data_IF_458353756528
#
_entry.id   IF_458353756528
#
_cell.length_a   1.000
_cell.length_b   1.000
_cell.length_c   1.000
_cell.angle_alpha   90.00
_cell.angle_beta   90.00
_cell.angle_gamma   90.00
#
_symmetry.space_group_name_H-M   'P 1'
#
loop_
_entity.id
_entity.type
_entity.pdbx_description
1 polymer ?
#
# COMPACT_ATOMS: atom_id res chain seq x y z
N UNK A 1 -27.54 -20.81 24.39
CA UNK A 1 -27.69 -19.52 23.25
C UNK A 1 -26.99 -19.68 21.93
N UNK A 2 -27.66 -19.36 20.70
CA UNK A 2 -26.92 -19.75 19.45
C UNK A 2 -26.71 -18.32 18.69
N UNK A 3 -25.01 -17.76 19.18
CA UNK A 3 -24.76 -16.32 18.66
C UNK A 3 -25.06 -16.93 17.06
N UNK A 4 -25.66 -15.46 16.25
CA UNK A 4 -25.95 -16.09 14.68
C UNK A 4 -24.16 -15.47 14.06
N UNK A 5 -24.20 -16.04 12.59
CA UNK A 5 -22.99 -15.50 11.87
C UNK A 5 -22.55 -14.15 12.42
N UNK A 6 -23.96 -13.26 12.36
CA UNK A 6 -23.58 -11.80 12.15
C UNK A 6 -23.03 -11.00 13.54
N UNK A 7 -23.76 -11.60 14.64
CA UNK A 7 -23.65 -11.06 16.11
C UNK A 7 -22.14 -11.75 16.12
N UNK A 8 -21.59 -12.65 15.98
CA UNK A 8 -20.16 -13.55 16.25
C UNK A 8 -19.36 -12.31 15.44
N UNK A 9 -19.70 -12.21 13.57
CA UNK A 9 -18.62 -11.27 13.23
C UNK A 9 -18.61 -9.59 13.63
N UNK A 10 -19.52 -9.26 15.09
CA UNK A 10 -19.73 -7.68 15.21
C UNK A 10 -19.11 -7.83 16.49
N UNK A 11 -18.76 -9.13 16.77
CA UNK A 11 -18.59 -8.91 18.72
C UNK A 11 -16.85 -8.56 18.83
N UNK A 12 -16.90 -7.26 19.58
CA UNK A 12 -15.45 -6.76 19.98
C UNK A 12 -14.85 -7.68 20.73
N UNK A 13 -15.16 -8.57 21.47
CA UNK A 13 -14.50 -9.53 22.40
C UNK A 13 -13.45 -10.59 21.00
N UNK A 14 -14.85 -10.53 20.25
CA UNK A 14 -13.85 -11.80 19.13
C UNK A 14 -13.00 -11.60 18.19
N UNK A 15 -13.30 -10.18 17.95
CA UNK A 15 -12.34 -9.49 16.72
C UNK A 15 -11.01 -9.05 17.71
N UNK A 16 -10.92 -8.49 19.06
CA UNK A 16 -10.00 -8.13 19.74
C UNK A 16 -9.09 -9.46 20.16
N UNK A 17 -9.47 -10.77 20.34
CA UNK A 17 -9.00 -11.85 20.27
C UNK A 17 -8.63 -12.38 19.33
N UNK A 18 -8.87 -12.29 17.96
CA UNK A 18 -8.64 -12.64 16.72
C UNK A 18 -7.75 -11.99 15.77
N UNK A 19 -7.94 -10.28 16.19
CA UNK A 19 -6.80 -9.49 15.48
C UNK A 19 -5.35 -9.92 14.73
N UNK A 20 -4.65 -10.44 16.00
CA UNK A 20 -3.16 -10.59 15.68
C UNK A 20 -2.84 -12.44 15.06
N UNK A 21 -3.90 -13.20 14.87
CA UNK A 21 -4.13 -14.26 14.39
C UNK A 21 -4.38 -13.95 13.04
N UNK A 22 -5.16 -13.02 12.80
CA UNK A 22 -5.59 -13.06 10.87
C UNK A 22 -4.68 -11.88 11.11
N UNK A 23 -4.10 -10.69 11.64
CA UNK A 23 -3.15 -9.67 10.30
C UNK A 23 -1.86 -10.84 10.45
N UNK A 24 -1.83 -11.55 11.07
CA UNK A 24 0.28 -12.60 11.01
C UNK A 24 -0.44 -13.69 9.88
N UNK A 25 -1.59 -13.99 9.67
CA UNK A 25 -2.04 -14.82 8.55
C UNK A 25 -2.02 -14.00 6.97
N UNK A 26 -2.34 -13.06 7.25
CA UNK A 26 -2.72 -12.11 5.89
C UNK A 26 -1.01 -11.93 5.55
N UNK A 27 -0.30 -11.12 6.72
CA UNK A 27 1.15 -11.38 6.53
C UNK A 27 1.68 -12.32 5.70
N UNK A 28 1.63 -13.33 6.22
CA UNK A 28 2.03 -14.64 6.28
C UNK A 28 1.76 -15.30 4.66
N UNK A 29 0.84 -14.94 4.06
CA UNK A 29 0.02 -14.97 2.70
C UNK A 29 0.35 -14.32 2.33
N UNK A 30 0.55 -13.10 2.60
CA UNK A 30 1.22 -11.71 1.53
C UNK A 30 2.69 -12.13 1.16
N UNK A 31 3.42 -13.21 2.43
CA UNK A 31 4.77 -13.04 2.64
C UNK A 31 5.05 -14.20 1.10
N UNK A 32 4.11 -15.23 1.44
CA UNK A 32 4.26 -16.37 0.42
C UNK A 32 3.81 -15.43 -1.05
N UNK A 33 2.76 -14.93 -0.82
CA UNK A 33 2.72 -14.40 -2.23
C UNK A 33 3.21 -13.28 -2.90
N UNK A 34 4.56 -13.00 -2.84
CA UNK A 34 5.51 -11.54 -2.47
C UNK A 34 5.08 -11.60 -4.06
N UNK A 35 5.70 -10.22 -4.46
CA UNK A 35 5.81 -9.86 -6.13
C UNK A 35 7.23 -9.47 -6.21
N UNK A 36 7.96 -10.37 -7.31
CA UNK A 36 9.04 -10.04 -8.00
C UNK A 36 9.25 -9.11 -8.81
N UNK A 37 9.25 -7.48 -7.89
CA UNK A 37 9.09 -6.39 -8.40
C UNK A 37 10.12 -5.77 -9.88
N UNK A 38 11.29 -6.50 -9.83
CA UNK A 38 11.69 -6.57 -10.52
C UNK A 38 11.75 -6.99 -12.54
N UNK A 39 11.63 -8.21 -12.10
CA UNK A 39 10.37 -8.77 -12.96
C UNK A 39 9.19 -8.31 -13.54
N UNK A 40 8.33 -7.91 -12.62
CA UNK A 40 7.89 -6.90 -13.35
C UNK A 40 7.76 -5.78 -13.73
N UNK A 41 8.73 -4.64 -13.64
CA UNK A 41 9.29 -3.43 -14.23
C UNK A 41 10.05 -4.45 -15.31
N UNK A 42 10.59 -5.31 -15.65
CA UNK A 42 11.43 -5.71 -16.82
C UNK A 42 10.13 -5.91 -17.98
N UNK A 43 9.10 -6.84 -17.39
CA UNK A 43 7.61 -7.02 -18.21
C UNK A 43 7.10 -5.43 -18.56
N UNK A 44 7.19 -4.76 -17.94
CA UNK A 44 6.28 -3.55 -17.89
C UNK A 44 7.03 -2.85 -18.78
N UNK A 45 8.68 -2.54 -18.79
CA UNK A 45 10.06 -2.06 -20.03
C UNK A 45 9.47 -2.54 -21.31
N UNK A 46 9.16 -3.66 -21.57
CA UNK A 46 8.86 -4.20 -22.56
C UNK A 46 7.47 -3.70 -23.94
N UNK A 47 7.07 -2.75 -23.07
CA UNK A 47 5.75 -1.59 -23.87
C UNK A 47 6.32 -1.93 -25.12
N UNK A 48 5.14 -1.31 -26.22
CA UNK A 48 4.98 -0.80 -27.44
C UNK A 48 3.81 -0.38 -27.95
N UNK A 49 3.62 0.73 -28.85
CA UNK A 49 2.68 1.12 -28.89
C UNK A 49 1.97 0.20 -29.85
N UNK A 50 1.49 -0.93 -29.38
CA UNK A 50 0.97 -2.12 -30.24
C UNK A 50 -0.19 -2.45 -29.21
N UNK A 51 -1.53 -2.26 -29.60
CA UNK A 51 -3.10 -2.50 -28.80
C UNK A 51 -2.87 -4.03 -28.56
N UNK A 52 -2.82 -4.90 -28.90
CA UNK A 52 -2.29 -6.24 -29.08
C UNK A 52 -1.21 -7.07 -28.04
N UNK A 53 -0.41 -5.77 -28.27
CA UNK A 53 0.80 -5.96 -27.73
C UNK A 53 0.84 -5.81 -26.22
N UNK A 54 -0.01 -4.55 -25.70
CA UNK A 54 -0.52 -4.44 -24.57
C UNK A 54 -1.78 -5.29 -23.90
N UNK A 55 -2.13 -5.95 -24.37
CA UNK A 55 -3.68 -6.97 -24.31
C UNK A 55 -2.30 -7.81 -23.44
N UNK A 56 -1.44 -8.20 -24.38
CA UNK A 56 -0.44 -9.83 -23.89
C UNK A 56 0.59 -9.15 -22.85
N UNK A 57 1.03 -7.85 -22.81
CA UNK A 57 1.72 -7.26 -21.69
C UNK A 57 0.79 -7.17 -20.06
N UNK A 58 -0.80 -6.64 -20.20
CA UNK A 58 -1.43 -6.58 -18.89
C UNK A 58 -1.93 -7.89 -18.76
N UNK A 59 -2.04 -9.17 -19.28
CA UNK A 59 -3.01 -10.47 -19.12
C UNK A 59 -1.05 -10.83 -18.74
N UNK A 60 0.28 -11.02 -19.01
CA UNK A 60 1.38 -11.79 -18.07
C UNK A 60 1.75 -10.95 -17.18
N UNK A 61 1.22 -9.89 -16.63
CA UNK A 61 1.32 -8.59 -15.51
C UNK A 61 0.29 -9.21 -14.93
N UNK A 62 -0.99 -9.63 -14.84
CA UNK A 62 -2.38 -9.57 -14.18
C UNK A 62 -2.10 -11.88 -13.82
N UNK A 63 -1.09 -11.77 -13.68
CA UNK A 63 -1.00 -13.44 -14.07
C UNK A 63 0.42 -13.57 -13.05
N UNK A 64 1.07 -12.74 -12.83
CA UNK A 64 2.39 -12.86 -11.55
C UNK A 64 1.84 -13.06 -10.30
N UNK A 65 2.74 -13.74 -9.07
CA UNK A 65 2.28 -13.60 -8.11
C UNK A 65 2.56 -12.64 -7.72
N UNK A 66 1.66 -11.36 -6.23
CA UNK A 66 1.55 -10.41 -5.95
C UNK A 66 1.08 -9.50 -7.15
N UNK A 67 1.24 -9.48 -7.92
CA UNK A 67 0.33 -8.74 -8.81
C UNK A 67 -1.24 -8.64 -8.45
N UNK A 68 -1.66 -7.49 -7.87
CA UNK A 68 -3.62 -7.34 -6.85
C UNK A 68 -4.34 -6.30 -7.95
N UNK A 69 -3.59 -5.99 -8.90
CA UNK A 69 -4.17 -5.00 -10.22
C UNK A 69 -3.29 -4.80 -11.75
N UNK A 70 -4.01 -4.80 -12.70
CA UNK A 70 -3.36 -4.36 -13.66
C UNK A 70 -4.88 -3.36 -14.83
N UNK A 71 -4.23 -2.22 -14.72
CA UNK A 71 -5.34 -1.05 -15.73
C UNK A 71 -4.38 -0.24 -16.93
N UNK A 72 -5.68 -0.64 -18.17
CA UNK A 72 -4.77 0.30 -19.13
C UNK A 72 -5.74 1.55 -19.48
N UNK A 73 -5.05 2.24 -19.36
CA UNK A 73 -5.70 3.78 -20.09
C UNK A 73 -6.07 3.61 -21.32
N UNK A 74 -7.98 4.07 -20.89
CA UNK A 74 -8.33 4.22 -22.49
C UNK A 74 -7.98 4.63 -23.77
N UNK A 75 -6.80 5.50 -23.79
CA UNK A 75 -6.27 6.07 -24.97
C UNK A 75 -5.17 4.38 -25.23
N UNK A 76 -4.97 3.67 -24.42
CA UNK A 76 -4.20 2.79 -24.86
C UNK A 76 -2.63 2.75 -25.16
N UNK A 77 -2.04 3.82 -24.33
CA UNK A 77 -0.51 4.32 -24.39
C UNK A 77 0.31 4.22 -22.55
N UNK A 78 -0.58 3.64 -22.26
CA UNK A 78 -0.21 3.64 -20.48
C UNK A 78 -0.84 2.03 -19.85
N UNK A 79 0.10 1.83 -19.01
CA UNK A 79 -0.30 0.50 -18.57
C UNK A 79 -0.03 1.07 -16.87
N UNK A 80 -0.76 0.37 -16.23
CA UNK A 80 -0.41 0.47 -14.51
C UNK A 80 -0.84 -1.15 -14.07
N UNK A 81 0.16 -1.45 -13.73
CA UNK A 81 -0.14 -2.22 -12.10
C UNK A 81 0.31 -2.24 -10.66
N UNK A 82 -0.48 -2.64 -9.81
CA UNK A 82 -0.44 -2.66 -8.41
C UNK A 82 0.25 -3.99 -7.92
N UNK A 83 0.92 -3.94 -7.02
CA UNK A 83 1.89 -5.08 -6.62
C UNK A 83 2.42 -5.37 -5.71
N UNK A 84 1.61 -6.11 -4.61
CA UNK A 84 2.29 -6.60 -3.08
C UNK A 84 3.52 -7.15 -2.72
N UNK A 85 3.87 -6.55 -2.08
CA UNK A 85 5.13 -7.33 -1.24
C UNK A 85 5.18 -7.06 0.60
N UNK A 86 5.79 -8.17 0.61
CA UNK A 86 6.15 -8.00 2.17
C UNK A 86 7.48 -7.43 2.45
N UNK A 87 8.20 -6.26 3.41
CA UNK A 87 9.46 -6.32 3.59
C UNK A 87 9.60 -5.43 5.21
N UNK A 88 10.67 -5.65 5.36
CA UNK A 88 11.11 -4.94 6.65
C UNK A 88 10.78 -3.73 6.30
N UNK A 89 10.51 -2.82 6.84
CA UNK A 89 10.68 -1.11 6.92
C UNK A 89 11.35 -0.55 8.11
N UNK A 90 12.27 -0.07 7.67
CA UNK A 90 13.08 0.94 8.38
C UNK A 90 12.49 2.52 8.76
N UNK A 91 11.86 2.99 9.82
CA UNK A 91 12.16 4.12 9.76
C UNK A 91 12.85 4.95 10.43
N UNK A 92 13.64 5.82 9.70
CA UNK A 92 15.04 6.52 9.95
C UNK A 92 14.75 8.35 10.16
N UNK A 93 15.08 8.68 11.06
CA UNK A 93 15.11 9.96 11.79
C UNK A 93 16.11 10.51 11.89
N UNK A 94 16.99 12.02 11.06
CA UNK A 94 17.76 12.18 10.82
C UNK A 94 18.64 11.46 10.60
N UNK A 95 19.07 10.32 10.09
CA UNK A 95 19.54 9.31 9.97
C UNK A 95 19.66 7.97 10.47
N UNK A 96 19.44 8.32 11.43
CA UNK A 96 19.44 6.75 12.76
C UNK A 96 18.35 6.51 12.38
N UNK A 97 18.34 5.04 12.44
CA UNK A 97 17.00 4.02 13.19
C UNK A 97 15.97 4.03 13.90
N UNK A 98 15.12 5.06 13.82
CA UNK A 98 14.16 5.21 14.76
C UNK A 98 13.15 3.87 15.30
N UNK A 99 12.59 3.18 14.15
CA UNK A 99 12.19 1.66 14.45
C UNK A 99 12.54 0.50 13.08
N UNK A 100 11.97 -0.74 13.43
CA UNK A 100 12.05 -1.28 12.13
C UNK A 100 10.98 -2.18 12.31
N UNK A 101 9.85 -2.45 11.14
CA UNK A 101 8.79 -3.58 11.66
C UNK A 101 8.87 -4.01 10.14
N UNK A 102 7.93 -5.52 10.38
CA UNK A 102 7.07 -5.88 8.78
C UNK A 102 6.31 -4.95 8.42
N UNK A 103 6.03 -4.45 6.55
CA UNK A 103 5.22 -3.97 6.42
C UNK A 103 4.86 -4.63 5.49
N UNK A 104 3.20 -4.70 5.51
CA UNK A 104 2.70 -4.86 3.65
C UNK A 104 2.90 -3.94 2.54
N UNK A 105 3.54 -3.96 1.59
CA UNK A 105 3.79 -2.65 1.34
C UNK A 105 2.61 -2.97 -0.08
N UNK A 106 1.90 -2.17 -0.91
CA UNK A 106 1.38 -2.22 -2.11
C UNK A 106 2.26 -0.84 -3.04
N UNK A 107 2.67 -1.42 -3.72
CA UNK A 107 3.20 -0.25 -4.73
C UNK A 107 2.88 -0.47 -6.53
N UNK A 108 2.23 0.91 -6.84
CA UNK A 108 1.26 0.82 -8.04
C UNK A 108 2.65 1.91 -8.89
N UNK A 109 2.72 0.78 -10.20
CA UNK A 109 3.36 1.28 -11.44
C UNK A 109 2.87 1.50 -12.15
N UNK A 110 3.00 3.14 -12.89
CA UNK A 110 2.61 3.39 -14.12
C UNK A 110 3.43 3.27 -15.35
N UNK A 111 3.70 2.53 -16.32
CA UNK A 111 4.49 2.90 -17.31
C UNK A 111 3.66 3.83 -18.43
N UNK A 112 4.10 4.60 -18.84
CA UNK A 112 4.17 5.46 -19.90
C UNK A 112 4.83 5.74 -21.30
N UNK A 113 4.64 6.01 -22.32
CA UNK A 113 5.13 5.86 -23.57
C UNK A 113 5.61 7.49 -24.23
N UNK A 114 6.47 7.69 -24.13
CA UNK A 114 6.91 9.36 -24.07
C UNK A 114 7.87 9.53 -25.40
N UNK A 115 7.80 9.95 -26.46
CA UNK A 115 9.08 10.06 -27.31
C UNK A 115 10.01 8.81 -27.42
N UNK A 116 9.38 7.73 -27.43
CA UNK A 116 9.86 6.57 -27.88
C UNK A 116 10.71 5.65 -26.78
N UNK A 117 10.74 6.42 -25.69
CA UNK A 117 11.02 6.05 -24.70
C UNK A 117 9.93 5.28 -23.25
N UNK A 118 10.06 4.58 -22.29
CA UNK A 118 8.97 4.45 -21.32
C UNK A 118 9.49 4.79 -20.06
N UNK A 119 8.66 5.73 -19.55
CA UNK A 119 8.46 6.33 -17.95
C UNK A 119 7.88 5.59 -17.32
N UNK A 120 8.19 5.63 -16.08
CA UNK A 120 7.66 5.23 -15.00
C UNK A 120 7.05 5.79 -13.91
N UNK A 121 5.97 5.88 -13.56
CA UNK A 121 5.21 6.88 -12.45
C UNK A 121 5.13 5.85 -11.77
N UNK A 122 5.59 6.00 -9.87
CA UNK A 122 5.13 4.91 -9.09
C UNK A 122 5.45 5.52 -7.64
N UNK A 123 4.22 4.50 -7.24
CA UNK A 123 3.75 5.36 -5.52
C UNK A 123 3.65 4.00 -4.73
N UNK A 124 3.12 4.28 -3.89
CA UNK A 124 2.80 3.15 -3.06
C UNK A 124 2.14 3.26 -1.04
N UNK A 125 2.01 2.56 -1.15
CA UNK A 125 1.14 2.34 0.14
C UNK A 125 1.27 1.08 1.43
N UNK A 126 1.81 1.75 2.50
CA UNK A 126 2.27 0.78 3.25
C UNK A 126 0.75 0.90 5.04
N UNK A 127 1.27 -0.89 5.19
CA UNK A 127 0.50 -1.04 6.18
C UNK A 127 1.39 -1.59 7.58
N UNK A 128 1.54 -1.41 8.33
CA UNK A 128 2.38 -1.68 9.51
C UNK A 128 1.24 -3.57 10.34
N UNK A 129 2.06 -4.12 10.86
CA UNK A 129 1.14 -5.05 11.71
C UNK A 129 0.15 -4.62 12.62
N UNK A 130 0.18 -3.48 12.82
CA UNK A 130 -0.44 -2.81 14.35
C UNK A 130 -1.81 -2.15 13.23
N UNK A 131 -1.67 -1.53 12.07
CA UNK A 131 -2.57 -1.03 11.19
C UNK A 131 -3.43 -2.35 11.14
N UNK A 132 -3.11 -3.55 10.28
CA UNK A 132 -3.62 -4.76 9.74
C UNK A 132 -4.72 -5.39 11.31
N UNK A 133 -3.85 -4.88 12.66
CA UNK A 133 -4.91 -5.31 13.60
C UNK A 133 -5.68 -4.64 14.00
N UNK A 134 -5.94 -2.84 13.72
CA UNK A 134 -7.11 -2.39 14.04
C UNK A 134 -7.83 -2.49 12.63
N UNK A 135 -7.55 -2.71 11.78
CA UNK A 135 -8.36 -3.05 10.85
C UNK A 135 -10.02 -4.20 11.37
N UNK A 136 -9.25 -4.93 11.52
CA UNK A 136 -10.07 -6.36 12.34
C UNK A 136 -10.26 -5.90 13.54
N UNK A 137 -9.68 -5.56 14.43
CA UNK A 137 -10.98 -4.42 15.42
C UNK A 137 -11.72 -4.21 15.61
N UNK A 138 -11.81 -3.04 14.11
CA UNK A 138 -12.49 -1.59 14.46
C UNK A 138 -13.48 -1.77 13.19
N UNK A 139 -13.47 -2.05 12.08
CA UNK A 139 -14.26 -2.66 11.00
C UNK A 139 -14.65 -3.63 10.63
N UNK A 140 -15.76 -3.45 9.64
CA UNK A 140 -16.84 -4.62 10.09
C UNK A 140 -16.37 -5.83 8.90
N UNK A 141 -14.99 -5.98 9.02
CA UNK A 141 -14.32 -6.95 7.59
C UNK A 141 -14.88 -8.45 8.70
N UNK A 142 -15.17 -9.11 7.83
CA UNK A 142 -15.84 -10.85 7.97
C UNK A 142 -14.83 -11.27 8.40
N UNK A 143 -14.54 -12.16 9.80
CA UNK A 143 -14.02 -12.79 10.63
C UNK A 143 -13.40 -14.45 10.03
N UNK A 144 -14.63 -14.74 8.93
CA UNK A 144 -14.72 -16.04 8.04
C UNK A 144 -13.81 -15.90 6.96
N UNK A 145 -13.57 -14.33 6.31
CA UNK A 145 -12.74 -14.14 4.66
C UNK A 145 -11.41 -14.26 4.79
N UNK A 146 -10.71 -14.01 4.15
CA UNK A 146 -9.25 -13.61 4.08
C UNK A 146 -9.08 -12.22 4.48
N UNK A 147 -8.43 -11.96 5.02
CA UNK A 147 -8.32 -10.24 5.86
C UNK A 147 -7.56 -9.94 4.01
N UNK A 148 -6.94 -10.34 3.51
CA UNK A 148 -5.64 -10.20 2.55
C UNK A 148 -6.58 -9.01 1.44
N UNK A 149 -7.40 -9.90 1.21
CA UNK A 149 -8.28 -9.74 -0.05
C UNK A 149 -9.17 -7.97 0.13
N UNK A 150 -9.39 -7.60 1.51
CA UNK A 150 -9.76 -6.63 2.40
C UNK A 150 -8.54 -5.46 2.33
N UNK A 151 -7.74 -5.79 2.14
CA UNK A 151 -6.18 -5.35 2.35
C UNK A 151 -5.98 -4.46 1.14
N UNK A 152 -6.44 -5.32 -0.05
CA UNK A 152 -5.80 -4.85 -1.25
C UNK A 152 -6.78 -3.46 -2.15
N UNK A 153 -8.22 -4.14 -1.63
CA UNK A 153 -9.11 -3.30 -1.66
C UNK A 153 -9.08 -1.84 -0.94
N UNK A 154 -8.55 -1.62 0.16
CA UNK A 154 -8.09 -0.36 0.85
C UNK A 154 -7.14 0.05 0.55
N UNK A 155 -6.10 -0.79 -0.13
CA UNK A 155 -4.78 0.00 -0.82
C UNK A 155 -5.14 0.46 -1.81
N UNK A 156 -6.09 -0.33 -2.76
CA UNK A 156 -6.21 0.16 -4.29
C UNK A 156 -7.89 1.76 -4.05
N UNK A 157 -8.03 1.94 -2.98
CA UNK A 157 -8.72 2.76 -2.59
C UNK A 157 -7.83 4.27 -2.28
N UNK A 158 -6.87 4.05 -1.34
CA UNK A 158 -5.83 4.99 -1.09
C UNK A 158 -5.09 4.94 -2.59
N UNK A 159 -4.46 4.18 -3.01
CA UNK A 159 -3.44 4.90 -4.41
C UNK A 159 -4.59 5.52 -5.49
N UNK A 160 -6.11 5.31 -5.56
CA UNK A 160 -6.45 5.85 -6.64
C UNK A 160 -7.11 7.36 -5.72
N UNK A 161 -6.89 7.62 -4.16
CA UNK A 161 -7.29 8.54 -4.00
C UNK A 161 -6.00 9.70 -4.25
N UNK A 162 -5.00 8.99 -3.54
CA UNK A 162 -3.86 9.69 -3.58
C UNK A 162 -3.46 10.56 -5.12
N UNK A 163 -4.07 9.72 -6.41
CA UNK A 163 -3.84 10.35 -7.75
C UNK A 163 -5.20 11.42 -8.08
N UNK A 164 -6.33 11.53 -7.54
CA UNK A 164 -7.44 12.30 -7.45
C UNK A 164 -6.84 13.38 -6.25
N UNK A 165 -5.99 13.84 -6.47
CA UNK A 165 -5.79 14.76 -5.34
C UNK A 165 -6.43 14.82 -3.84
N UNK A 166 -6.95 13.78 -3.64
CA UNK A 166 -7.69 13.67 -2.29
C UNK A 166 -6.90 13.62 -0.97
N UNK A 167 -6.47 14.81 -0.69
CA UNK A 167 -5.94 14.92 0.37
C UNK A 167 -6.46 16.04 1.48
N UNK A 168 -6.57 15.77 2.69
CA UNK A 168 -6.46 16.70 4.03
C UNK A 168 -5.09 17.17 4.17
N UNK A 169 -5.11 18.41 4.03
CA UNK A 169 -3.84 19.17 3.98
C UNK A 169 -4.37 19.64 5.82
N UNK A 170 -3.47 19.47 6.61
CA UNK A 170 -3.42 19.53 7.87
C UNK A 170 -1.80 20.35 8.15
N UNK A 171 -2.01 21.19 8.95
CA UNK A 171 -0.26 21.70 9.37
C UNK A 171 0.63 21.00 8.71
N UNK A 172 0.79 21.27 7.37
CA UNK A 172 1.61 21.14 6.69
C UNK A 172 1.64 19.68 6.30
N UNK A 173 1.11 18.87 6.76
CA UNK A 173 0.65 17.15 6.52
C UNK A 173 0.07 17.21 5.67
N UNK A 174 0.21 15.64 4.63
CA UNK A 174 -0.94 15.72 3.38
C UNK A 174 -1.55 14.14 4.58
N UNK A 175 -3.19 13.94 4.55
CA UNK A 175 -3.50 13.00 5.27
C UNK A 175 -4.58 12.52 4.25
N UNK A 176 -4.51 11.29 3.90
CA UNK A 176 -5.75 10.49 3.40
C UNK A 176 -7.10 9.64 4.10
N UNK A 177 -8.12 9.94 4.29
CA UNK A 177 -9.05 9.49 5.46
C UNK A 177 -9.34 8.00 5.33
N UNK A 178 -9.26 7.21 5.94
CA UNK A 178 -10.40 5.67 5.82
C UNK A 178 -11.59 5.75 5.14
N UNK A 179 -11.84 4.79 4.64
CA UNK A 179 -13.25 4.58 4.41
C UNK A 179 -14.35 4.28 5.68
N UNK A 180 -13.33 4.05 6.29
CA UNK A 180 -14.98 4.01 7.85
C UNK A 180 -13.64 4.99 8.85
N UNK A 181 -14.43 5.68 9.35
CA UNK A 181 -14.02 6.82 10.29
C UNK A 181 -13.17 6.04 11.70
N UNK A 182 -11.61 6.65 12.36
CA UNK A 182 -11.40 5.88 13.44
C UNK A 182 -10.68 4.34 13.01
N UNK A 183 -10.80 4.14 11.75
CA UNK A 183 -10.06 2.73 11.84
C UNK A 183 -8.23 3.34 11.87
N UNK A 184 -8.02 3.86 11.13
CA UNK A 184 -6.63 4.06 10.90
C UNK A 184 -5.98 5.59 10.34
N UNK A 185 -4.95 5.84 10.70
CA UNK A 185 -4.42 7.50 9.89
C UNK A 185 -3.50 6.94 9.45
N UNK A 186 -2.65 8.07 8.34
CA UNK A 186 -1.59 7.73 7.83
C UNK A 186 -1.22 9.04 6.83
N UNK A 187 0.34 8.74 7.02
CA UNK A 187 0.94 10.10 6.21
C UNK A 187 1.59 10.77 5.16
N UNK A 188 2.01 11.06 4.43
CA UNK A 188 2.90 10.98 3.43
C UNK A 188 4.43 10.56 3.70
N UNK A 189 5.27 9.63 3.35
CA UNK A 189 6.37 9.30 3.80
C UNK A 189 7.15 9.07 2.21
N UNK A 190 8.51 9.22 1.81
CA UNK A 190 9.70 9.03 1.25
C UNK A 190 10.03 7.53 1.12
N UNK A 191 9.86 6.67 0.32
CA UNK A 191 10.26 5.36 -0.14
C UNK A 191 11.42 5.17 -0.98
N UNK A 192 12.80 4.57 -0.50
CA UNK A 192 13.66 4.23 -1.49
C UNK A 192 13.58 3.29 -2.87
N UNK A 193 14.23 3.48 -3.77
CA UNK A 193 13.35 2.90 -4.83
C UNK A 193 15.11 1.79 -4.70
N UNK A 194 14.63 0.52 -4.90
CA UNK A 194 15.58 -0.25 -4.54
C UNK A 194 16.40 -0.20 -5.93
N UNK A 195 17.54 -0.86 -5.94
CA UNK A 195 18.37 -0.83 -7.45
C UNK A 195 18.40 -1.90 -8.08
N UNK A 196 17.86 -2.87 -7.69
CA UNK A 196 17.51 -4.18 -8.79
C UNK A 196 16.58 -3.94 -8.88
N UNK A 197 15.56 -3.26 -9.07
CA UNK A 197 14.26 -2.71 -10.20
C UNK A 197 14.85 -2.54 -11.26
N UNK A 198 16.15 -2.39 -11.80
CA UNK A 198 16.53 -1.98 -13.11
C UNK A 198 16.09 -0.61 -13.81
N UNK A 199 15.43 0.12 -13.12
CA UNK A 199 15.21 1.33 -13.17
C UNK A 199 16.22 2.52 -13.37
N UNK A 200 16.40 3.35 -14.49
CA UNK A 200 17.46 4.30 -14.50
C UNK A 200 16.64 6.09 -13.91
N UNK A 201 17.35 6.62 -13.36
CA UNK A 201 16.78 7.55 -12.74
C UNK A 201 17.64 9.00 -12.64
N UNK A 202 17.75 10.00 -12.90
CA UNK A 202 18.27 11.66 -12.93
C UNK A 202 18.89 11.65 -12.12
N UNK A 203 17.71 11.47 -10.81
CA UNK A 203 18.05 12.05 -9.26
C UNK A 203 17.46 10.82 -8.57
N UNK A 204 18.22 10.29 -7.40
CA UNK A 204 17.82 9.23 -5.96
C UNK A 204 16.37 9.31 -6.09
N UNK A 205 15.72 8.75 -6.52
CA UNK A 205 14.52 8.78 -6.55
C UNK A 205 13.65 7.95 -5.08
N UNK A 206 12.87 9.22 -4.61
CA UNK A 206 12.24 8.93 -3.57
C UNK A 206 10.77 9.09 -4.14
N UNK A 207 10.25 7.40 -3.93
CA UNK A 207 8.73 6.90 -4.08
C UNK A 207 8.42 7.67 -2.90
N UNK A 208 7.03 8.31 -3.94
CA UNK A 208 5.81 8.86 -2.69
C UNK A 208 5.01 7.49 -2.24
N UNK A 209 4.94 7.15 -0.43
CA UNK A 209 4.08 6.56 -0.12
C UNK A 209 3.42 7.12 1.14
N UNK A 210 2.22 6.62 1.12
CA UNK A 210 1.61 6.78 1.95
C UNK A 210 1.59 5.45 3.07
N UNK A 211 1.99 6.18 4.31
CA UNK A 211 2.73 4.92 5.68
C UNK A 211 0.81 4.82 6.12
N UNK A 212 0.06 3.92 6.34
CA UNK A 212 -1.17 3.99 6.99
C UNK A 212 -0.36 3.26 8.64
N UNK A 213 -0.96 3.70 9.85
CA UNK A 213 -0.41 3.69 11.13
C UNK A 213 -1.70 3.83 12.27
N UNK A 214 -1.27 3.47 13.19
CA UNK A 214 -2.13 3.56 14.33
C UNK A 214 -1.24 3.53 15.65
N UNK A 215 -1.04 4.57 15.64
CA UNK A 215 -0.48 5.66 16.94
C UNK A 215 -1.40 5.49 17.99
N UNK A 216 -2.68 5.57 17.86
CA UNK A 216 -3.44 6.40 18.84
C UNK A 216 -4.74 5.30 19.03
N UNK A 217 -5.57 6.20 20.74
CA UNK A 217 -6.58 5.16 20.63
C UNK A 217 -7.75 5.90 19.95
N UNK A 218 -8.78 5.31 19.65
CA UNK A 218 -10.18 6.21 19.03
C UNK A 218 -10.59 7.37 19.21
N UNK A 219 -10.27 8.09 20.36
CA UNK A 219 -10.12 9.45 21.32
C UNK A 219 -9.61 10.56 20.94
N UNK A 220 -8.04 9.61 20.40
CA UNK A 220 -6.66 10.18 20.36
C UNK A 220 -6.48 10.49 18.57
N UNK A 221 -7.30 9.95 17.70
CA UNK A 221 -7.00 9.70 16.19
C UNK A 221 -7.43 10.91 15.80
N UNK A 222 -7.78 12.27 16.18
CA UNK A 222 -7.05 13.52 15.48
C UNK A 222 -5.86 13.86 14.79
N UNK A 223 -6.03 14.03 13.77
CA UNK A 223 -4.55 14.81 12.66
C UNK A 223 -3.51 15.76 14.06
N UNK A 224 -4.21 16.24 14.44
CA UNK A 224 -3.54 17.33 15.49
C UNK A 224 -2.98 16.42 16.54
N UNK A 225 -2.69 15.53 17.16
CA UNK A 225 -2.04 14.70 17.70
C UNK A 225 -0.71 13.75 16.70
N UNK A 226 -0.93 13.45 15.55
CA UNK A 226 0.13 12.86 14.73
C UNK A 226 1.35 13.96 14.45
N UNK A 227 0.52 15.18 13.96
CA UNK A 227 1.09 16.58 14.44
C UNK A 227 2.44 16.85 15.09
N UNK A 228 2.37 16.16 16.98
CA UNK A 228 3.06 15.88 17.71
C UNK A 228 3.79 15.36 17.35
N UNK A 229 4.30 14.26 17.04
CA UNK A 229 5.54 13.60 17.07
C UNK A 229 6.09 14.24 15.69
N UNK A 230 5.80 14.41 14.39
CA UNK A 230 6.29 15.06 13.94
C UNK A 230 6.89 16.41 13.87
N UNK A 231 8.41 16.18 15.03
CA UNK A 231 9.35 17.14 14.73
C UNK A 231 10.56 16.83 13.57
N UNK A 232 10.00 16.84 12.83
CA UNK A 232 10.36 17.13 11.15
C UNK A 232 10.93 15.38 10.39
N UNK A 233 10.49 15.41 9.57
CA UNK A 233 10.03 13.68 8.62
C UNK A 233 10.42 14.40 7.30
N UNK A 234 11.90 13.70 6.94
CA UNK A 234 12.34 13.52 5.51
C UNK A 234 12.62 11.92 5.60
N UNK A 235 11.96 10.99 5.13
CA UNK A 235 11.63 9.50 5.56
C UNK A 235 12.48 9.07 4.58
N UNK A 236 13.82 8.24 4.59
CA UNK A 236 14.63 7.96 3.34
C UNK A 236 14.50 6.48 3.89
N UNK A 237 14.21 6.07 2.61
CA UNK A 237 14.71 4.19 3.15
C UNK A 237 16.27 3.53 2.22
N UNK A 238 16.86 2.42 2.30
CA UNK A 238 17.58 1.84 1.03
C UNK A 238 17.02 0.85 0.03
#
# INVERSE_FOLDING_TARGET
MQMTHADFSRSTAIRTSLKRGLARQALTTAERESADLPALFAIAASLRPNPKGLDRIAARLGTRRGVTRVALTSCRKSLGFTARAVRQVEAKVQGETAFCETGLIYLRAQADMTGGRIGFRVSAVGFCGHALERLVERSDVRLDAPLLQVIDIEAHAILRGLERGAWIVEDGDEFYPPSTTGLWAGGQDGLCMEQDWGLSTDVVPTIPIFSVRTFLSPAEMRPTLYLRWKDDPSCRLL
#
